data_IF_368719707716
#
_entry.id   IF_368719707716
#
_cell.length_a   1.000
_cell.length_b   1.000
_cell.length_c   1.000
_cell.angle_alpha   90.00
_cell.angle_beta   90.00
_cell.angle_gamma   90.00
#
_symmetry.space_group_name_H-M   'P 1'
#
loop_
_entity.id
_entity.type
_entity.pdbx_description
1 polymer ?
#
# COMPACT_ATOMS: atom_id res chain seq x y z
N UNK A 1 13.27 10.78 0.44
CA UNK A 1 13.22 9.03 1.60
C UNK A 1 14.49 8.12 1.24
N UNK A 2 14.04 7.48 0.03
CA UNK A 2 14.56 6.79 -0.81
C UNK A 2 15.80 6.50 -1.32
N UNK A 3 16.08 7.80 -1.61
CA UNK A 3 17.41 8.27 -2.13
C UNK A 3 18.54 8.77 -0.94
N UNK A 4 17.98 9.02 0.12
CA UNK A 4 18.70 9.26 1.15
C UNK A 4 19.26 7.92 1.56
N UNK A 5 18.14 6.91 1.59
CA UNK A 5 18.73 5.52 2.50
C UNK A 5 19.87 5.18 1.73
N UNK A 6 20.15 5.71 0.42
CA UNK A 6 21.55 5.04 -0.11
C UNK A 6 23.03 5.82 0.47
N UNK A 7 22.55 6.72 1.10
CA UNK A 7 23.77 7.80 1.63
C UNK A 7 23.95 7.83 2.94
N UNK A 8 23.17 6.81 3.88
CA UNK A 8 22.99 6.64 4.82
C UNK A 8 24.33 5.32 5.61
N UNK A 9 24.82 5.07 6.46
CA UNK A 9 25.40 4.00 6.70
C UNK A 9 24.81 2.65 6.81
N UNK A 10 25.51 1.72 6.38
CA UNK A 10 24.67 0.36 6.87
C UNK A 10 24.63 0.11 8.15
N UNK A 11 23.63 -0.75 8.76
CA UNK A 11 23.35 -1.03 9.48
C UNK A 11 23.86 -2.29 9.68
N UNK A 12 24.59 -3.01 10.66
CA UNK A 12 25.22 -4.32 10.96
C UNK A 12 24.25 -5.46 11.28
N UNK A 13 23.55 -5.29 12.16
CA UNK A 13 22.40 -5.23 13.24
C UNK A 13 21.01 -5.56 12.47
N UNK A 14 20.89 -6.80 11.92
CA UNK A 14 19.63 -6.97 11.25
C UNK A 14 18.75 -7.03 12.16
N UNK A 15 18.22 -7.03 13.42
CA UNK A 15 17.21 -6.97 14.41
C UNK A 15 17.39 -5.41 14.98
N UNK A 16 18.00 -4.91 15.36
CA UNK A 16 18.03 -3.64 15.69
C UNK A 16 17.27 -2.59 14.74
N UNK A 17 16.21 -1.75 15.73
CA UNK A 17 15.28 -1.06 15.49
C UNK A 17 15.14 -0.02 14.46
N UNK A 18 14.95 0.56 13.38
CA UNK A 18 14.77 1.34 13.15
C UNK A 18 13.90 2.30 12.62
N UNK A 19 14.30 3.38 13.04
CA UNK A 19 12.99 4.55 13.34
C UNK A 19 13.58 5.26 11.83
N UNK A 20 12.41 5.42 11.07
CA UNK A 20 12.11 6.57 10.04
C UNK A 20 11.25 7.68 10.37
N UNK A 21 11.95 8.93 10.84
CA UNK A 21 10.71 10.20 10.70
C UNK A 21 9.86 10.49 9.50
N UNK A 22 8.59 10.39 9.90
CA UNK A 22 8.01 11.24 8.27
C UNK A 22 7.40 12.63 9.09
N UNK A 23 6.85 13.58 8.00
CA UNK A 23 5.58 14.38 8.46
C UNK A 23 4.79 14.44 7.76
N UNK A 24 3.64 15.03 8.56
CA UNK A 24 2.34 14.75 7.93
C UNK A 24 2.01 16.48 7.29
N UNK A 25 1.60 16.18 6.01
CA UNK A 25 1.36 17.47 5.68
C UNK A 25 -0.48 18.07 5.75
N UNK A 26 -0.53 19.14 5.14
CA UNK A 26 -2.44 19.33 5.21
C UNK A 26 -2.76 18.47 4.47
N UNK A 27 -2.26 18.04 3.18
CA UNK A 27 -2.69 17.21 2.28
C UNK A 27 -3.12 15.43 2.93
N UNK A 28 -2.11 14.94 3.87
CA UNK A 28 -2.72 13.77 4.38
C UNK A 28 -3.66 13.95 5.27
N UNK A 29 -4.36 14.59 5.65
CA UNK A 29 -5.23 15.13 6.98
C UNK A 29 -6.50 14.63 6.02
N UNK A 30 -7.74 13.82 6.16
CA UNK A 30 -9.22 13.49 6.10
C UNK A 30 -9.77 14.71 6.44
N UNK A 31 -10.89 14.66 6.35
CA UNK A 31 -11.91 15.37 6.47
C UNK A 31 -12.14 15.46 8.22
N UNK A 32 -11.59 14.60 9.05
CA UNK A 32 -11.95 14.74 10.17
C UNK A 32 -10.60 15.45 11.22
N UNK A 33 -9.80 15.80 9.99
CA UNK A 33 -8.53 16.09 10.72
C UNK A 33 -7.37 15.13 11.40
N UNK A 34 -7.81 13.73 10.87
CA UNK A 34 -6.95 12.61 11.23
C UNK A 34 -6.28 12.21 9.89
N UNK A 35 -4.75 11.47 10.11
CA UNK A 35 -4.19 10.94 8.96
C UNK A 35 -5.01 10.22 8.17
N UNK A 36 -4.91 10.04 7.01
CA UNK A 36 -5.34 9.17 6.00
C UNK A 36 -4.93 7.95 6.29
N UNK A 37 -5.35 7.30 6.34
CA UNK A 37 -5.22 5.51 6.31
C UNK A 37 -4.27 4.94 5.55
N UNK A 38 -4.76 5.37 4.19
CA UNK A 38 -3.64 5.00 3.13
C UNK A 38 -2.29 5.50 3.12
N UNK A 39 -1.76 6.86 4.12
CA UNK A 39 -0.35 7.26 4.57
C UNK A 39 0.34 6.10 5.34
N UNK A 40 -0.23 5.72 6.17
CA UNK A 40 0.29 4.70 7.48
C UNK A 40 1.03 3.28 6.52
N UNK A 41 0.14 2.67 5.81
CA UNK A 41 0.47 1.86 4.86
C UNK A 41 1.83 2.34 4.07
N UNK A 42 1.58 3.61 3.35
CA UNK A 42 2.74 3.68 2.38
C UNK A 42 4.12 4.20 2.83
N UNK A 43 4.09 5.03 4.33
CA UNK A 43 5.17 4.83 5.26
C UNK A 43 5.63 3.67 5.82
N UNK A 44 4.65 2.71 5.73
CA UNK A 44 5.29 1.33 6.50
C UNK A 44 6.17 1.01 5.65
N UNK A 45 5.83 0.45 3.99
CA UNK A 45 6.27 0.26 3.12
C UNK A 45 7.51 0.64 2.91
N UNK A 46 7.75 2.06 2.65
CA UNK A 46 8.98 2.84 3.38
C UNK A 46 9.83 2.23 3.90
N UNK A 47 9.44 2.83 5.32
CA UNK A 47 10.48 2.10 6.20
C UNK A 47 10.90 0.44 6.17
N UNK A 48 9.85 -0.12 5.48
CA UNK A 48 10.51 -1.59 5.46
C UNK A 48 11.41 -1.77 3.95
N UNK A 49 11.23 -0.75 3.17
CA UNK A 49 12.35 -0.52 2.15
C UNK A 49 13.76 -0.01 2.50
N UNK A 50 13.21 0.68 3.47
CA UNK A 50 14.44 1.63 4.23
C UNK A 50 15.25 0.56 4.98
N UNK A 51 14.58 -0.47 6.12
CA UNK A 51 15.26 -1.43 6.52
C UNK A 51 16.22 -2.41 5.82
N UNK A 52 15.85 -3.09 4.70
CA UNK A 52 16.59 -4.34 3.76
C UNK A 52 17.08 -3.44 3.21
N UNK A 53 17.08 -2.12 2.96
CA UNK A 53 18.32 -1.58 1.93
C UNK A 53 19.47 -0.98 3.07
N UNK A 54 19.53 -0.94 4.03
CA UNK A 54 20.64 -0.38 4.90
C UNK A 54 20.63 -1.78 5.89
N UNK A 55 20.01 -2.98 6.21
CA UNK A 55 20.78 -4.33 6.54
C UNK A 55 21.71 -5.37 5.40
N UNK A 56 21.74 -4.63 4.05
CA UNK A 56 21.88 -5.33 3.34
C UNK A 56 21.34 -6.49 2.59
N UNK A 57 20.09 -6.46 3.41
CA UNK A 57 19.23 -8.00 2.56
C UNK A 57 19.28 -7.92 1.21
N UNK A 58 18.62 -6.71 0.54
CA UNK A 58 18.56 -6.25 -0.61
C UNK A 58 19.51 -6.56 -1.62
N UNK A 59 21.38 -6.27 -1.14
CA UNK A 59 22.36 -6.41 -1.64
C UNK A 59 22.39 -8.04 -1.80
N UNK A 60 22.01 -9.01 -0.86
CA UNK A 60 22.40 -10.38 -0.57
C UNK A 60 21.23 -10.84 -1.65
N UNK A 61 20.30 -10.71 -1.42
CA UNK A 61 19.00 -11.32 -1.80
C UNK A 61 18.68 -10.33 -3.32
N UNK A 62 19.40 -10.51 -4.62
CA UNK A 62 18.64 -9.50 -5.81
C UNK A 62 17.33 -10.65 -6.37
N UNK A 63 16.39 -9.28 -6.05
CA UNK A 63 15.20 -9.58 -7.03
C UNK A 63 14.57 -8.84 -7.85
N UNK A 64 13.67 -9.17 -8.72
CA UNK A 64 12.64 -8.62 -9.59
C UNK A 64 11.76 -8.12 -8.76
N UNK A 65 11.46 -6.55 -8.73
CA UNK A 65 9.67 -6.44 -8.82
C UNK A 65 8.97 -6.20 -9.79
N UNK A 66 8.34 -6.95 -9.89
CA UNK A 66 7.58 -7.34 -11.25
C UNK A 66 6.20 -6.48 -10.59
N UNK A 67 5.64 -5.40 -11.44
CA UNK A 67 4.43 -4.56 -11.22
C UNK A 67 3.62 -4.89 -12.81
N UNK A 68 2.29 -5.73 -11.63
CA UNK A 68 1.10 -5.91 -13.09
C UNK A 68 -0.07 -4.77 -12.64
N UNK A 69 -0.72 -4.22 -13.59
CA UNK A 69 -1.80 -4.07 -13.73
C UNK A 69 -2.98 -5.57 -13.77
N UNK A 70 -3.68 -5.27 -12.62
CA UNK A 70 -5.15 -6.67 -12.38
C UNK A 70 -6.28 -6.15 -13.03
N UNK A 71 -6.34 -4.98 -13.19
CA UNK A 71 -7.58 -4.51 -14.07
C UNK A 71 -7.93 -3.11 -13.11
N UNK A 72 -9.47 -3.02 -13.56
CA UNK A 72 -10.03 -1.35 -13.19
C UNK A 72 -11.42 -1.52 -13.09
N UNK A 73 -11.89 -1.30 -11.39
CA UNK A 73 -13.16 -0.32 -11.27
C UNK A 73 -13.55 0.83 -11.54
N UNK A 74 -14.76 0.91 -11.13
CA UNK A 74 -15.38 2.20 -11.40
C UNK A 74 -14.45 3.50 -11.01
N UNK A 75 -13.68 3.72 -10.15
CA UNK A 75 -13.08 4.77 -9.44
C UNK A 75 -11.90 4.28 -8.61
N UNK A 76 -10.97 2.94 -9.16
CA UNK A 76 -9.67 2.50 -8.59
C UNK A 76 -9.06 1.59 -9.37
N UNK A 77 -8.03 1.34 -9.39
CA UNK A 77 -6.95 0.57 -10.03
C UNK A 77 -6.24 -0.46 -9.11
N UNK A 78 -6.24 -1.77 -9.97
CA UNK A 78 -5.76 -2.88 -8.84
C UNK A 78 -4.79 -3.37 -9.30
N UNK A 79 -3.13 -3.29 -8.38
CA UNK A 79 -2.10 -3.66 -9.21
C UNK A 79 -1.62 -4.79 -8.19
N UNK A 80 -0.54 -5.36 -8.68
CA UNK A 80 -0.09 -6.99 -8.44
C UNK A 80 1.32 -5.92 -8.48
N UNK A 81 2.28 -6.29 -7.21
CA UNK A 81 3.64 -6.46 -7.07
C UNK A 81 4.17 -7.96 -6.61
N UNK A 82 5.21 -8.22 -7.41
CA UNK A 82 5.35 -9.59 -7.19
C UNK A 82 7.02 -9.25 -6.87
N UNK A 83 7.52 -9.79 -6.06
CA UNK A 83 9.01 -9.93 -5.22
C UNK A 83 9.80 -11.10 -5.85
N UNK A 84 10.18 -11.19 -7.26
CA UNK A 84 10.94 -12.54 -7.77
C UNK A 84 12.08 -12.83 -7.46
N UNK A 85 13.18 -13.69 -6.93
CA UNK A 85 14.20 -14.11 -6.65
C UNK A 85 14.64 -13.95 -7.86
N UNK A 86 15.84 -13.58 -8.17
CA UNK A 86 16.56 -13.55 -9.55
C UNK A 86 17.39 -14.88 -9.44
N UNK A 87 18.03 -15.17 -8.80
CA UNK A 87 18.83 -16.87 -8.11
C UNK A 87 17.66 -18.37 -8.96
N UNK A 88 16.58 -18.12 -8.81
CA UNK A 88 16.17 -18.96 -8.75
C UNK A 88 14.65 -19.04 -9.46
N UNK A 89 14.07 -17.90 -9.33
CA UNK A 89 12.71 -17.18 -9.77
C UNK A 89 11.25 -17.65 -9.01
N UNK A 90 12.12 -17.66 -7.64
CA UNK A 90 11.17 -17.74 -6.74
C UNK A 90 10.48 -16.53 -6.23
N UNK A 91 8.82 -16.87 -5.91
CA UNK A 91 7.90 -15.61 -5.88
C UNK A 91 8.48 -15.49 -4.40
N UNK A 92 8.71 -14.64 -3.32
CA UNK A 92 9.42 -14.43 -2.10
C UNK A 92 7.78 -13.55 -1.24
N UNK A 93 7.46 -12.86 -2.36
CA UNK A 93 6.39 -12.03 -1.54
C UNK A 93 5.32 -11.45 -3.16
N UNK A 94 4.12 -11.52 -2.38
CA UNK A 94 3.24 -11.16 -3.61
C UNK A 94 2.18 -9.75 -2.46
N UNK A 95 1.90 -8.66 -3.18
CA UNK A 95 1.18 -7.87 -2.67
C UNK A 95 -0.02 -7.07 -3.36
N UNK A 96 -0.91 -7.20 -3.35
CA UNK A 96 -2.19 -6.72 -4.27
C UNK A 96 -2.30 -5.12 -3.61
N UNK A 97 -2.42 -4.08 -4.48
CA UNK A 97 -2.58 -2.79 -3.84
C UNK A 97 -4.07 -2.48 -4.81
N UNK A 98 -5.46 -1.58 -4.04
CA UNK A 98 -6.16 -0.85 -4.50
C UNK A 98 -6.07 0.87 -4.50
N UNK A 99 -5.80 1.04 -5.57
CA UNK A 99 -5.76 2.91 -5.69
C UNK A 99 -6.61 3.33 -5.63
N UNK A 100 -7.27 4.16 -4.98
CA UNK A 100 -8.54 5.03 -5.37
C UNK A 100 -8.40 6.07 -5.93
N UNK A 101 -9.02 6.27 -7.53
CA UNK A 101 -8.78 7.44 -7.90
C UNK A 101 -9.68 8.97 -7.95
N UNK A 102 -9.20 9.72 -7.05
CA UNK A 102 -9.65 10.67 -6.31
C UNK A 102 -9.66 12.10 -7.75
N UNK A 103 -10.74 12.71 -7.38
CA UNK A 103 -10.99 14.39 -8.45
C UNK A 103 -10.34 14.11 -10.17
N UNK A 104 -10.91 12.74 -10.74
CA UNK A 104 -10.64 12.41 -11.92
C UNK A 104 -12.24 12.43 -12.58
N UNK A 105 -12.53 12.83 -13.81
CA UNK A 105 -13.69 12.16 -14.71
C UNK A 105 -13.53 10.42 -15.11
N UNK A 106 -14.78 9.93 -14.33
CA UNK A 106 -14.64 8.74 -15.13
C UNK A 106 -14.51 7.66 -15.92
N UNK A 107 -15.14 8.71 -17.11
CA UNK A 107 -15.23 8.52 -18.45
C UNK A 107 -13.66 8.75 -18.97
N UNK A 108 -12.57 9.17 -18.36
CA UNK A 108 -11.15 9.53 -18.70
C UNK A 108 -10.46 8.06 -18.41
N UNK A 109 -10.85 7.81 -17.34
CA UNK A 109 -10.19 6.34 -16.55
C UNK A 109 -10.68 5.19 -17.49
N UNK A 110 -12.08 5.30 -17.24
CA UNK A 110 -12.93 3.91 -18.08
C UNK A 110 -12.22 3.88 -19.14
N UNK A 111 -11.77 4.80 -20.17
CA UNK A 111 -11.17 4.01 -21.45
C UNK A 111 -9.65 3.35 -21.57
N UNK A 112 -8.90 3.36 -20.80
CA UNK A 112 -7.72 3.30 -20.01
C UNK A 112 -7.00 1.60 -20.03
N UNK A 113 -8.21 0.70 -19.25
CA UNK A 113 -8.19 -0.59 -18.89
C UNK A 113 -9.26 -1.29 -18.59
N UNK A 114 -10.07 -1.59 -18.96
CA UNK A 114 -11.40 -2.41 -18.56
C UNK A 114 -11.53 -3.93 -18.73
N UNK A 115 -10.96 -4.50 -17.85
CA UNK A 115 -10.08 -5.85 -18.15
C UNK A 115 -11.53 -6.28 -17.40
N UNK A 116 -12.64 -6.87 -18.29
CA UNK A 116 -13.93 -7.23 -17.71
C UNK A 116 -14.23 -8.72 -16.81
N UNK A 117 -13.03 -9.32 -17.07
CA UNK A 117 -12.91 -10.10 -15.93
C UNK A 117 -11.84 -10.22 -15.23
N UNK A 118 -11.97 -10.11 -13.87
CA UNK A 118 -11.25 -10.23 -12.95
C UNK A 118 -10.41 -11.59 -13.17
N UNK A 119 -9.00 -12.06 -12.12
CA UNK A 119 -9.10 -13.46 -12.04
C UNK A 119 -9.92 -13.64 -10.44
N UNK A 120 -10.55 -14.93 -10.04
CA UNK A 120 -10.86 -15.37 -9.25
C UNK A 120 -10.16 -14.91 -7.80
N UNK A 121 -8.83 -15.24 -7.69
CA UNK A 121 -7.62 -14.38 -7.10
C UNK A 121 -7.88 -13.15 -6.25
N UNK A 122 -8.28 -12.12 -7.60
CA UNK A 122 -8.14 -10.52 -7.20
C UNK A 122 -9.48 -10.32 -6.78
N UNK A 123 -10.90 -11.16 -7.34
CA UNK A 123 -12.11 -11.31 -6.62
C UNK A 123 -12.40 -11.45 -5.26
N UNK A 124 -11.91 -12.30 -4.63
CA UNK A 124 -12.03 -12.84 -3.16
C UNK A 124 -11.21 -11.44 -2.92
N UNK A 125 -9.90 -11.70 -2.98
CA UNK A 125 -9.75 -10.06 -2.27
C UNK A 125 -10.33 -8.90 -2.58
N UNK A 126 -10.86 -8.39 -3.45
CA UNK A 126 -11.15 -7.23 -3.57
C UNK A 126 -12.75 -7.51 -2.27
N UNK A 127 -13.62 -8.39 -2.67
CA UNK A 127 -14.75 -8.72 -1.59
C UNK A 127 -14.29 -9.02 -0.36
N UNK A 128 -12.83 -9.14 0.10
CA UNK A 128 -12.33 -9.24 1.36
C UNK A 128 -12.14 -7.68 1.90
N UNK A 129 -11.44 -7.13 1.34
CA UNK A 129 -11.00 -5.99 1.25
C UNK A 129 -12.40 -4.50 1.29
N UNK A 130 -13.26 -5.08 0.60
CA UNK A 130 -14.18 -4.30 1.14
C UNK A 130 -14.98 -4.30 2.21
N UNK A 131 -15.61 -5.99 2.53
CA UNK A 131 -16.21 -6.14 3.45
C UNK A 131 -15.30 -5.96 4.86
N UNK A 132 -14.00 -5.37 4.70
CA UNK A 132 -13.47 -4.46 5.93
C UNK A 132 -13.57 -3.21 5.63
N UNK A 133 -14.01 -2.66 5.15
CA UNK A 133 -13.88 -1.13 4.49
C UNK A 133 -15.35 -0.91 5.15
N UNK A 134 -16.57 -1.75 5.26
CA UNK A 134 -17.78 -1.83 5.76
C UNK A 134 -18.12 -1.86 7.41
N UNK A 135 -16.96 -2.86 7.49
CA UNK A 135 -16.88 -2.83 9.16
C UNK A 135 -16.23 -1.46 9.78
N UNK A 136 -15.01 -0.88 9.16
CA UNK A 136 -14.85 -0.18 9.81
C UNK A 136 -15.37 1.26 9.50
N UNK A 137 -16.04 1.89 8.42
CA UNK A 137 -17.54 2.61 8.67
C UNK A 137 -18.79 2.21 9.79
N UNK A 138 -18.84 1.11 9.73
CA UNK A 138 -20.25 0.73 10.76
C UNK A 138 -19.60 1.28 12.08
N UNK A 139 -18.05 0.89 12.43
CA UNK A 139 -17.54 1.11 13.88
C UNK A 139 -17.47 3.13 13.87
N UNK A 140 -16.85 3.20 13.44
CA UNK A 140 -16.70 4.93 13.20
C UNK A 140 -18.18 5.37 13.22
N UNK A 141 -19.16 5.05 12.75
CA UNK A 141 -20.58 5.22 12.79
C UNK A 141 -20.91 4.93 14.36
N UNK A 142 -21.32 4.13 14.84
CA UNK A 142 -21.29 3.98 16.84
C UNK A 142 -20.43 4.75 17.25
N UNK A 143 -18.88 4.72 17.37
CA UNK A 143 -18.56 5.25 18.14
C UNK A 143 -19.13 7.19 17.86
N UNK A 144 -19.39 7.39 17.06
CA UNK A 144 -20.40 8.75 16.62
C UNK A 144 -21.31 9.43 17.82
N UNK A 145 -22.37 7.87 17.04
CA UNK A 145 -23.10 7.62 18.16
C UNK A 145 -23.42 7.76 19.89
N UNK A 146 -22.06 7.04 20.06
CA UNK A 146 -22.36 6.83 21.42
C UNK A 146 -21.48 8.26 22.38
N UNK A 147 -20.91 9.03 21.26
CA UNK A 147 -20.22 10.18 22.17
C UNK A 147 -21.39 11.56 22.03
N UNK A 148 -22.78 11.27 21.43
CA UNK A 148 -23.70 12.36 21.20
C UNK A 148 -24.84 11.74 22.21
N UNK A 149 -24.55 10.62 23.02
CA UNK A 149 -25.82 11.15 24.33
C UNK A 149 -25.16 11.67 25.69
N UNK A 150 -26.14 12.56 25.89
CA UNK A 150 -25.75 13.27 27.54
C UNK A 150 -25.71 12.77 28.57
#
# INVERSE_FOLDING_TARGET
MLLCAWFQPPVSDVLAEQCVAGRVLPHDLDYMGHMNNARYLRECDFARFHHYMRNGIFKTLPFDLRTSHRGMGRQSFFVEQRFVSQGDGFISAVMLCRQNVLRSNPESILQAALVPDYPEDLQHWISFISASKDKTGAQEDKDKLDTHIP
#
